data_IF_295026574099
#
_entry.id   IF_295026574099
#
_cell.length_a   1.000
_cell.length_b   1.000
_cell.length_c   1.000
_cell.angle_alpha   90.00
_cell.angle_beta   90.00
_cell.angle_gamma   90.00
#
_symmetry.space_group_name_H-M   'P 1'
#
loop_
_entity.id
_entity.type
_entity.pdbx_description
1 polymer ?
#
# COMPACT_ATOMS: atom_id res chain seq x y z
N UNK A 1 -62.28 5.67 -10.65
CA UNK A 1 -62.02 4.53 -10.30
C UNK A 1 -61.12 3.65 -10.57
N UNK A 2 -59.82 3.46 -10.48
CA UNK A 2 -59.27 2.15 -11.01
C UNK A 2 -59.36 1.46 -12.30
N UNK A 3 -58.10 0.76 -13.31
CA UNK A 3 -56.68 1.05 -12.89
C UNK A 3 -56.19 1.05 -14.92
N UNK A 4 -54.89 1.30 -14.56
CA UNK A 4 -53.68 0.75 -15.32
C UNK A 4 -54.18 0.68 -16.53
N UNK A 5 -53.65 1.51 -17.38
CA UNK A 5 -53.01 1.17 -18.67
C UNK A 5 -51.82 2.52 -18.74
N UNK A 6 -50.57 1.23 -19.44
CA UNK A 6 -49.38 2.04 -20.18
C UNK A 6 -48.18 2.29 -18.75
N UNK A 7 -47.08 1.90 -19.06
CA UNK A 7 -46.37 0.95 -20.10
C UNK A 7 -45.22 0.69 -19.84
N UNK A 8 -44.52 -0.47 -20.74
CA UNK A 8 -43.07 -0.41 -20.70
C UNK A 8 -41.64 0.41 -20.27
N UNK A 9 -41.10 0.08 -18.79
CA UNK A 9 -39.87 0.51 -18.71
C UNK A 9 -39.14 -0.18 -18.25
N UNK A 10 -38.53 -1.08 -18.77
CA UNK A 10 -37.75 -2.08 -18.21
C UNK A 10 -36.38 -1.14 -17.95
N UNK A 11 -36.53 -0.57 -17.58
CA UNK A 11 -34.86 0.43 -17.26
C UNK A 11 -33.93 -0.98 -16.36
N UNK A 12 -32.88 -1.80 -17.44
CA UNK A 12 -32.30 -2.89 -16.94
C UNK A 12 -30.92 -1.61 -16.78
N UNK A 13 -30.99 -1.27 -15.76
CA UNK A 13 -30.09 -0.84 -15.12
C UNK A 13 -28.20 -2.01 -14.76
N UNK A 14 -27.61 -2.28 -15.99
CA UNK A 14 -26.63 -2.81 -15.96
C UNK A 14 -25.42 -2.02 -15.16
N UNK A 15 -25.37 -2.64 -13.88
CA UNK A 15 -24.72 -2.42 -13.04
C UNK A 15 -23.54 -2.93 -12.95
N UNK A 16 -22.64 -2.95 -13.88
CA UNK A 16 -21.02 -3.30 -13.81
C UNK A 16 -20.29 -3.53 -12.92
N UNK A 17 -20.83 -4.71 -12.29
CA UNK A 17 -19.76 -4.65 -10.83
C UNK A 17 -18.50 -5.31 -11.71
N UNK A 18 -17.41 -3.98 -11.37
CA UNK A 18 -16.44 -4.49 -11.23
C UNK A 18 -15.90 -5.58 -10.83
N UNK A 19 -15.68 -6.27 -10.74
CA UNK A 19 -14.87 -7.25 -9.95
C UNK A 19 -14.01 -6.62 -9.96
N UNK A 20 -13.06 -6.09 -9.11
CA UNK A 20 -11.66 -6.08 -9.05
C UNK A 20 -10.97 -7.17 -8.35
N UNK A 21 -10.30 -7.67 -9.22
CA UNK A 21 -9.56 -9.28 -9.13
C UNK A 21 -8.19 -8.65 -7.67
N UNK A 22 -8.77 -8.32 -6.21
CA UNK A 22 -7.85 -7.61 -5.34
C UNK A 22 -7.57 -8.95 -5.24
N UNK A 23 -5.55 -8.78 -5.81
CA UNK A 23 -4.80 -10.12 -5.27
C UNK A 23 -4.54 -9.50 -3.87
N UNK A 24 -4.17 -10.64 -2.90
CA UNK A 24 -4.20 -10.36 -1.41
C UNK A 24 -3.48 -9.42 -1.13
N UNK A 25 -2.46 -8.99 -1.59
CA UNK A 25 -1.79 -7.78 -1.24
C UNK A 25 -2.03 -6.52 -2.01
N UNK A 26 -3.80 -6.25 -2.49
CA UNK A 26 -3.79 -5.14 -3.19
C UNK A 26 -3.06 -4.84 -4.84
N UNK A 27 -3.67 -4.12 -5.08
CA UNK A 27 -3.47 -3.38 -6.74
C UNK A 27 -1.44 -3.00 -7.20
N UNK A 28 -0.53 -3.23 -7.40
CA UNK A 28 0.10 -3.09 -7.96
C UNK A 28 0.94 -1.94 -8.34
N UNK A 29 1.47 -0.86 -8.27
CA UNK A 29 2.82 0.00 -9.19
C UNK A 29 3.93 -0.41 -9.21
N UNK A 30 4.66 0.12 -10.01
CA UNK A 30 5.99 -0.49 -10.21
C UNK A 30 6.92 0.85 -10.68
N UNK A 31 7.99 1.13 -9.52
CA UNK A 31 8.95 2.05 -9.30
C UNK A 31 10.54 1.78 -9.28
N UNK A 32 11.34 1.63 -10.82
CA UNK A 32 12.65 1.23 -10.66
C UNK A 32 13.02 -0.33 -10.08
N UNK A 33 12.00 -0.91 -10.42
CA UNK A 33 12.28 -2.03 -10.33
C UNK A 33 11.45 -2.51 -8.51
N UNK A 34 10.99 -1.80 -7.97
CA UNK A 34 10.46 -2.02 -6.64
C UNK A 34 8.68 -2.07 -6.84
N UNK A 35 8.18 -3.14 -6.73
CA UNK A 35 6.81 -3.31 -6.51
C UNK A 35 6.44 -2.76 -5.43
N UNK A 36 5.42 -2.06 -5.59
CA UNK A 36 4.77 -0.95 -4.81
C UNK A 36 3.10 -1.50 -4.60
N UNK A 37 2.99 -2.08 -3.57
CA UNK A 37 1.31 -2.84 -3.41
C UNK A 37 0.71 -1.58 -2.89
N UNK A 38 -0.32 -2.09 -2.92
CA UNK A 38 -1.14 -0.96 -1.87
C UNK A 38 -2.81 -1.77 -1.80
N UNK A 39 -3.54 -1.37 -0.84
CA UNK A 39 -4.91 -2.28 -0.22
C UNK A 39 -5.81 -1.21 -0.61
N UNK A 40 -7.17 -1.08 -0.70
CA UNK A 40 -8.29 -0.18 -1.15
C UNK A 40 -8.10 0.58 0.83
N UNK A 41 -7.47 0.20 1.32
CA UNK A 41 -7.03 1.66 2.45
C UNK A 41 -6.24 2.49 2.45
N UNK A 42 -5.76 2.92 1.10
CA UNK A 42 -4.81 3.85 0.77
C UNK A 42 -5.12 4.40 -0.61
N UNK A 43 -5.26 5.09 -0.88
CA UNK A 43 -5.03 5.65 -2.45
C UNK A 43 -4.23 5.46 -3.58
N UNK A 44 -4.52 5.01 -4.49
CA UNK A 44 -3.27 5.00 -5.80
C UNK A 44 -2.67 6.37 -5.73
N UNK A 45 -2.85 7.45 -5.42
CA UNK A 45 -2.18 8.83 -5.10
C UNK A 45 -1.08 8.50 -4.15
N UNK A 46 -1.36 8.06 -2.84
CA UNK A 46 -0.42 7.51 -2.04
C UNK A 46 -0.19 6.77 -2.09
N UNK A 47 0.45 5.73 -2.98
CA UNK A 47 1.30 4.77 -4.02
C UNK A 47 1.84 5.36 -4.89
N UNK A 48 1.39 6.18 -5.36
CA UNK A 48 2.41 7.28 -6.17
C UNK A 48 3.73 8.11 -5.44
N UNK A 49 2.88 8.78 -4.58
CA UNK A 49 3.56 9.70 -4.00
C UNK A 49 4.70 8.79 -2.87
N UNK A 50 4.60 7.62 -2.65
CA UNK A 50 5.40 6.64 -2.29
C UNK A 50 6.49 5.77 -2.80
N UNK A 51 6.21 5.54 -4.11
CA UNK A 51 7.05 5.60 -5.22
C UNK A 51 7.87 6.66 -5.59
N UNK A 52 7.53 7.55 -6.21
CA UNK A 52 8.52 8.87 -6.10
C UNK A 52 9.27 9.00 -5.45
N UNK A 53 8.90 8.64 -3.86
CA UNK A 53 9.76 9.09 -2.67
C UNK A 53 10.73 7.76 -2.84
N UNK A 54 10.64 7.08 -2.75
CA UNK A 54 11.51 5.53 -2.93
C UNK A 54 12.52 5.51 -4.14
N UNK A 55 12.27 6.59 -5.42
CA UNK A 55 12.63 6.11 -6.30
C UNK A 55 13.90 7.63 -5.90
N UNK A 56 13.74 8.74 -5.54
CA UNK A 56 14.40 9.64 -5.07
C UNK A 56 15.31 9.57 -3.83
N UNK A 57 14.97 8.78 -3.02
CA UNK A 57 15.80 7.97 -2.13
C UNK A 57 16.74 7.46 -2.48
N UNK A 58 16.68 6.88 -3.34
CA UNK A 58 18.15 5.83 -3.76
C UNK A 58 16.91 4.13 -3.32
N UNK A 59 16.05 4.20 -2.48
CA UNK A 59 15.74 3.13 -1.99
C UNK A 59 15.01 1.84 -3.22
N UNK A 60 14.87 2.42 -4.38
CA UNK A 60 13.94 2.02 -5.65
C UNK A 60 15.50 2.22 -6.19
N UNK A 61 16.38 1.26 -6.55
CA UNK A 61 17.86 1.49 -7.57
C UNK A 61 17.51 0.40 -8.15
N UNK A 62 16.74 -0.53 -8.65
CA UNK A 62 16.99 -1.35 -9.66
C UNK A 62 16.68 -3.14 -9.08
N UNK A 63 17.45 -3.10 -7.89
CA UNK A 63 17.52 -4.01 -7.41
C UNK A 63 16.41 -5.57 -7.22
N UNK A 64 15.17 -4.90 -7.59
CA UNK A 64 13.80 -5.59 -7.04
C UNK A 64 13.47 -6.00 -5.85
N UNK A 65 12.50 -4.85 -5.10
CA UNK A 65 12.15 -4.86 -3.88
C UNK A 65 10.88 -5.11 -3.98
N UNK A 66 10.02 -5.42 -2.68
CA UNK A 66 8.69 -4.89 -2.94
C UNK A 66 8.63 -4.48 -1.19
N UNK A 67 7.61 -3.17 -1.56
CA UNK A 67 6.57 -3.38 -0.32
C UNK A 67 5.31 -3.00 -0.80
N UNK A 68 4.70 -3.02 0.45
CA UNK A 68 3.15 -2.81 0.53
C UNK A 68 2.45 -1.71 1.67
N UNK A 69 2.29 -0.44 0.86
CA UNK A 69 1.08 0.58 1.37
C UNK A 69 -0.10 0.02 1.88
N UNK A 70 -0.54 0.18 3.12
CA UNK A 70 -1.50 0.04 3.93
C UNK A 70 -1.95 1.23 4.86
N UNK A 71 -3.18 1.02 5.46
CA UNK A 71 -3.65 1.88 6.68
C UNK A 71 -4.06 0.91 7.84
N UNK A 72 -3.83 1.41 9.56
CA UNK A 72 -4.56 1.07 9.99
C UNK A 72 -4.75 2.17 10.62
N UNK A 73 -6.38 2.10 11.33
CA UNK A 73 -6.56 3.70 11.77
C UNK A 73 -6.50 5.16 10.97
N UNK A 74 -5.65 5.99 11.90
CA UNK A 74 -5.12 6.97 11.45
C UNK A 74 -3.66 6.69 11.01
N UNK A 75 -2.51 5.63 10.94
CA UNK A 75 -1.63 5.34 10.50
C UNK A 75 -1.14 4.54 9.25
N UNK A 76 -0.67 4.92 8.31
CA UNK A 76 0.60 4.48 7.26
C UNK A 76 1.36 3.40 7.52
N UNK A 77 1.29 1.80 7.20
CA UNK A 77 1.95 0.94 7.38
C UNK A 77 2.35 1.03 6.13
N UNK A 78 4.31 1.27 6.57
CA UNK A 78 4.83 0.76 5.07
C UNK A 78 4.83 -0.08 5.82
N UNK A 79 4.93 -1.37 4.77
CA UNK A 79 5.40 -2.78 4.95
C UNK A 79 6.38 -2.94 4.21
N UNK A 80 7.48 -3.90 4.78
CA UNK A 80 8.84 -4.35 3.56
C UNK A 80 9.56 -5.30 3.68
N UNK A 81 9.40 -5.97 2.24
CA UNK A 81 9.63 -7.52 2.23
C UNK A 81 11.52 -7.66 2.70
N UNK A 82 11.66 -8.34 3.91
CA UNK A 82 13.29 -8.35 4.09
C UNK A 82 13.51 -9.55 3.96
N UNK A 83 14.99 -9.62 3.94
CA UNK A 83 15.59 -10.85 3.65
C UNK A 83 15.59 -11.70 5.15
N UNK A 84 15.89 -12.64 5.36
CA UNK A 84 16.36 -13.72 6.67
C UNK A 84 17.42 -13.17 7.31
N UNK A 85 17.30 -13.31 8.55
CA UNK A 85 18.07 -12.37 9.69
C UNK A 85 18.14 -10.78 9.94
N UNK A 86 17.45 -10.15 9.04
CA UNK A 86 17.69 -8.43 9.10
C UNK A 86 16.93 -8.53 10.64
N UNK A 87 15.67 -8.89 10.71
CA UNK A 87 14.58 -8.66 12.08
C UNK A 87 15.53 -8.90 13.23
N UNK A 88 16.52 -9.88 13.69
CA UNK A 88 17.22 -10.20 14.53
C UNK A 88 18.63 -9.66 14.52
N UNK A 89 18.92 -8.32 13.34
CA UNK A 89 20.41 -8.01 13.70
C UNK A 89 19.44 -6.65 14.27
N UNK A 90 19.60 -6.08 15.43
CA UNK A 90 19.34 -4.79 16.11
C UNK A 90 19.97 -3.36 15.74
N UNK A 91 21.12 -3.61 15.12
CA UNK A 91 21.83 -2.61 14.43
C UNK A 91 21.34 -1.61 13.21
N UNK A 92 20.23 -2.63 12.75
CA UNK A 92 19.28 -2.24 11.62
C UNK A 92 17.87 -1.47 12.30
N UNK A 93 17.92 -1.23 13.68
CA UNK A 93 16.79 -0.79 14.27
C UNK A 93 16.58 0.81 14.12
N UNK A 94 17.58 1.17 14.01
CA UNK A 94 17.59 3.07 14.23
C UNK A 94 17.50 3.63 12.54
N UNK A 95 17.95 2.58 11.56
CA UNK A 95 17.91 2.81 10.17
C UNK A 95 16.30 2.61 9.47
N UNK A 96 15.20 1.77 10.22
CA UNK A 96 14.30 1.51 9.56
C UNK A 96 13.13 2.48 10.81
N UNK A 97 13.66 3.00 12.20
CA UNK A 97 12.66 3.96 12.53
C UNK A 97 12.73 5.13 11.65
N UNK A 98 13.68 5.38 11.31
CA UNK A 98 14.21 7.03 10.29
C UNK A 98 13.86 6.57 9.52
N UNK A 99 13.84 6.05 8.49
CA UNK A 99 12.98 5.66 7.07
C UNK A 99 11.98 5.75 7.35
N UNK A 100 11.28 5.15 8.41
CA UNK A 100 9.60 5.59 8.58
C UNK A 100 9.30 7.09 8.78
N UNK A 101 10.22 7.64 10.05
CA UNK A 101 10.33 9.10 10.15
C UNK A 101 10.70 10.01 8.74
N UNK A 102 11.00 9.45 7.86
CA UNK A 102 11.53 10.35 6.39
C UNK A 102 9.78 9.86 5.69
N UNK A 103 9.55 9.07 5.87
CA UNK A 103 8.67 8.61 4.87
C UNK A 103 7.43 9.75 5.50
N UNK A 104 7.00 9.55 6.57
CA UNK A 104 6.23 10.75 7.60
C UNK A 104 6.35 12.21 7.23
N UNK A 105 7.46 12.28 7.17
CA UNK A 105 7.98 14.16 6.79
C UNK A 105 7.28 13.97 5.01
N UNK A 106 7.95 13.58 4.44
CA UNK A 106 8.40 13.91 3.29
C UNK A 106 7.51 13.71 2.15
N UNK A 107 6.59 12.49 2.39
CA UNK A 107 5.67 11.65 1.76
C UNK A 107 4.09 12.04 2.01
N UNK A 108 3.96 12.15 3.34
CA UNK A 108 2.38 12.28 4.24
C UNK A 108 1.91 13.21 4.90
N UNK A 109 2.95 14.52 5.26
CA UNK A 109 2.73 15.79 4.88
C UNK A 109 2.66 15.35 7.41
N UNK A 110 3.84 14.79 7.67
CA UNK A 110 4.12 14.13 8.94
C UNK A 110 2.73 13.53 9.60
N UNK A 111 1.98 12.80 9.06
CA UNK A 111 0.91 11.85 9.35
C UNK A 111 1.83 11.08 9.87
N UNK A 112 1.62 10.02 10.70
CA UNK A 112 1.79 8.41 11.15
C UNK A 112 2.22 7.67 10.28
N UNK A 113 3.82 7.34 10.39
CA UNK A 113 4.06 6.01 9.61
C UNK A 113 4.37 5.11 10.27
N UNK A 114 3.96 3.80 10.22
CA UNK A 114 4.67 2.87 11.13
C UNK A 114 5.58 1.75 9.86
N UNK A 115 6.65 1.48 10.52
CA UNK A 115 7.59 0.06 9.72
C UNK A 115 6.87 -0.85 10.14
N UNK A 116 6.83 -1.95 8.95
CA UNK A 116 6.99 -3.37 9.28
C UNK A 116 7.24 -4.03 8.67
N UNK A 117 8.76 -5.10 9.43
CA UNK A 117 9.60 -6.17 8.47
C UNK A 117 8.64 -7.15 8.14
N UNK A 118 8.63 -7.88 6.86
CA UNK A 118 8.13 -8.75 6.67
C UNK A 118 8.62 -9.79 6.03
N UNK A 119 7.64 -11.30 5.46
CA UNK A 119 8.43 -12.11 4.93
C UNK A 119 7.55 -11.70 3.11
N UNK A 120 8.35 -12.47 2.30
CA UNK A 120 7.83 -12.08 0.98
C UNK A 120 6.18 -12.70 0.73
N UNK A 121 5.55 -13.06 1.85
CA UNK A 121 4.36 -13.04 1.56
C UNK A 121 3.47 -12.13 2.30
N UNK A 122 4.13 -11.10 2.61
CA UNK A 122 4.09 -9.72 3.52
C UNK A 122 3.19 -9.96 4.66
N UNK A 123 3.68 -11.09 5.81
CA UNK A 123 3.53 -11.51 6.88
C UNK A 123 4.32 -10.71 7.96
N UNK A 124 3.77 -10.37 8.54
CA UNK A 124 4.64 -8.98 9.93
C UNK A 124 5.45 -9.89 10.61
N UNK A 125 6.86 -9.73 10.43
CA UNK A 125 8.33 -10.50 11.44
C UNK A 125 8.61 -9.03 12.25
N UNK A 126 8.23 -8.10 12.22
CA UNK A 126 8.68 -7.06 13.21
C UNK A 126 8.48 -5.72 13.09
N UNK A 127 7.71 -5.22 14.09
CA UNK A 127 6.68 -3.74 13.87
C UNK A 127 8.50 -2.50 14.52
N UNK A 128 8.39 -1.52 13.73
CA UNK A 128 9.17 -0.49 14.16
C UNK A 128 8.70 0.47 14.41
N UNK A 129 8.61 1.48 15.79
CA UNK A 129 7.79 2.51 16.19
C UNK A 129 8.58 3.89 16.46
#
# INVERSE_FOLDING_TARGET
>A
MKKVLIGLFFVFAVIVYFVASSSSYGEKLEFNGTDVYYTDLVTETDAQKLGDYLIESEFADGNGKSVQLTRRDSTYLFRMVVIDGVTEDSTKDISFKALAMLISMEVFDDAPVELEACSNTFETLRVYK
#
